data_IF_812835702075
#
_entry.id   IF_812835702075
#
_cell.length_a   1.000
_cell.length_b   1.000
_cell.length_c   1.000
_cell.angle_alpha   90.00
_cell.angle_beta   90.00
_cell.angle_gamma   90.00
#
_symmetry.space_group_name_H-M   'P 1'
#
loop_
_entity.id
_entity.type
_entity.pdbx_description
1 polymer ?
#
# COMPACT_ATOMS: atom_id res chain seq x y z
N UNK A 1 -16.46 -12.31 2.11
CA UNK A 1 -17.50 -12.27 1.70
C UNK A 1 -17.12 -10.18 1.91
N UNK A 2 -17.22 -9.55 0.18
CA UNK A 2 -16.77 -8.37 0.39
C UNK A 2 -17.53 -7.87 1.07
N UNK A 3 -17.38 -6.49 1.68
CA UNK A 3 -17.98 -5.62 2.77
C UNK A 3 -19.19 -4.78 1.87
N UNK A 4 -20.14 -4.76 2.10
CA UNK A 4 -21.21 -4.08 1.36
C UNK A 4 -20.83 -2.66 0.60
N UNK A 5 -20.52 -1.82 2.06
CA UNK A 5 -19.99 -0.51 2.26
C UNK A 5 -18.88 -0.40 1.24
N UNK A 6 -17.54 -1.19 1.01
CA UNK A 6 -16.54 -0.98 0.22
C UNK A 6 -17.21 -1.00 -1.11
N UNK A 7 -17.89 -2.40 -1.69
CA UNK A 7 -18.59 -2.23 -2.72
C UNK A 7 -19.15 -0.87 -3.53
N UNK A 8 -19.88 -0.38 -2.70
CA UNK A 8 -20.55 0.92 -3.55
C UNK A 8 -20.31 2.05 -3.25
N UNK A 9 -19.05 2.19 -2.43
CA UNK A 9 -18.04 3.26 -1.94
C UNK A 9 -17.13 3.16 -3.55
N UNK A 10 -16.72 1.86 -4.05
CA UNK A 10 -15.68 2.09 -5.31
C UNK A 10 -16.21 1.69 -6.42
N UNK A 11 -17.49 1.38 -6.66
CA UNK A 11 -18.30 1.50 -7.82
C UNK A 11 -18.07 2.19 -9.29
N UNK A 12 -18.10 1.78 -10.22
CA UNK A 12 -18.03 3.29 -11.57
C UNK A 12 -18.87 4.13 -11.45
N UNK A 13 -18.82 5.15 -11.94
CA UNK A 13 -17.24 6.21 -11.70
C UNK A 13 -16.88 6.24 -10.72
N UNK A 14 -15.28 6.16 -9.90
CA UNK A 14 -14.51 6.37 -8.97
C UNK A 14 -13.98 7.83 -9.20
N UNK A 15 -13.94 8.18 -8.39
CA UNK A 15 -12.85 9.62 -8.17
C UNK A 15 -12.82 9.90 -6.45
N UNK A 16 -11.72 10.36 -6.23
CA UNK A 16 -12.01 11.16 -4.50
C UNK A 16 -12.76 11.72 -3.80
N UNK A 17 -13.16 12.43 -4.80
CA UNK A 17 -14.80 13.59 -4.84
C UNK A 17 -16.01 12.74 -4.49
N UNK A 18 -16.39 11.27 -5.47
CA UNK A 18 -17.56 10.68 -5.34
C UNK A 18 -17.00 9.96 -4.11
N UNK A 19 -15.86 9.10 -3.91
CA UNK A 19 -16.03 8.68 -2.96
C UNK A 19 -16.00 9.35 -1.40
N UNK A 20 -15.55 10.13 -1.58
CA UNK A 20 -15.87 11.15 -0.28
C UNK A 20 -17.23 11.44 -0.15
N UNK A 21 -17.97 12.04 -1.08
CA UNK A 21 -19.90 11.98 -0.76
C UNK A 21 -20.23 11.06 -0.46
N UNK A 22 -20.06 9.50 -0.97
CA UNK A 22 -20.51 8.12 -1.17
C UNK A 22 -20.26 8.21 0.41
N UNK A 23 -18.94 7.96 0.98
CA UNK A 23 -18.69 7.44 2.24
C UNK A 23 -19.49 8.75 3.34
N UNK A 24 -18.98 9.88 3.08
CA UNK A 24 -20.28 10.89 3.90
C UNK A 24 -21.71 10.54 3.62
N UNK A 25 -22.42 10.11 2.74
CA UNK A 25 -23.93 9.59 2.62
C UNK A 25 -23.73 8.85 3.71
N UNK A 26 -23.45 7.67 3.26
CA UNK A 26 -23.52 6.70 4.72
C UNK A 26 -23.06 6.52 6.02
N UNK A 27 -21.96 7.43 5.89
CA UNK A 27 -21.82 7.86 7.62
C UNK A 27 -22.92 9.08 7.95
N UNK A 28 -23.90 9.87 7.29
CA UNK A 28 -24.97 10.74 7.72
C UNK A 28 -26.35 10.06 7.54
N UNK A 29 -26.00 8.77 7.45
CA UNK A 29 -26.81 7.74 7.77
C UNK A 29 -27.54 7.22 6.44
N UNK A 30 -27.70 8.12 5.44
CA UNK A 30 -27.94 7.78 3.90
C UNK A 30 -28.05 6.42 3.46
N UNK A 31 -28.87 5.91 2.26
CA UNK A 31 -28.46 5.30 1.74
C UNK A 31 -27.77 5.19 0.33
N UNK A 32 -26.56 4.30 0.13
CA UNK A 32 -25.77 4.60 -1.35
C UNK A 32 -25.83 3.40 -1.91
N UNK A 33 -26.58 3.13 -3.27
CA UNK A 33 -26.41 2.24 -4.18
C UNK A 33 -27.40 1.06 -3.61
N UNK A 34 -28.27 1.15 -2.67
CA UNK A 34 -29.00 -0.05 -1.99
C UNK A 34 -28.61 -0.63 -0.73
N UNK A 35 -26.79 0.03 -0.48
CA UNK A 35 -26.75 0.03 1.10
C UNK A 35 -26.92 0.76 1.94
N UNK A 36 -27.52 0.20 3.26
CA UNK A 36 -28.23 1.57 4.13
C UNK A 36 -26.58 2.19 5.02
N UNK A 37 -26.96 2.71 4.80
CA UNK A 37 -25.67 4.16 5.99
C UNK A 37 -25.87 3.40 7.21
N UNK A 38 -25.16 4.22 8.32
CA UNK A 38 -25.59 4.21 9.56
C UNK A 38 -26.76 4.05 10.41
N UNK A 39 -26.71 2.87 11.27
CA UNK A 39 -28.07 3.20 12.36
C UNK A 39 -28.22 4.35 13.48
N UNK A 40 -29.30 4.76 13.52
CA UNK A 40 -29.55 5.95 14.46
C UNK A 40 -29.03 5.94 15.51
N UNK A 41 -27.95 6.57 16.21
CA UNK A 41 -27.17 6.76 17.38
C UNK A 41 -25.97 5.91 17.29
N UNK A 42 -25.51 5.20 16.21
CA UNK A 42 -23.90 4.66 16.02
C UNK A 42 -22.72 6.11 15.77
N UNK A 43 -21.91 5.53 16.50
CA UNK A 43 -20.74 6.82 16.34
C UNK A 43 -19.79 6.75 14.88
N UNK A 44 -20.13 8.18 14.25
CA UNK A 44 -19.13 7.89 12.66
C UNK A 44 -17.83 7.90 12.78
N UNK A 45 -17.41 8.15 14.33
CA UNK A 45 -16.00 8.20 14.27
C UNK A 45 -15.39 6.36 14.18
N UNK A 46 -16.45 5.70 15.31
CA UNK A 46 -16.20 4.58 15.55
C UNK A 46 -16.37 3.38 14.13
N UNK A 47 -17.54 3.64 13.52
CA UNK A 47 -18.08 3.17 12.24
C UNK A 47 -16.63 3.37 11.20
N UNK A 48 -16.28 4.47 10.93
CA UNK A 48 -15.13 5.23 10.03
C UNK A 48 -14.00 4.35 10.57
N UNK A 49 -13.62 4.34 11.74
CA UNK A 49 -12.24 3.25 12.17
C UNK A 49 -12.50 1.97 11.78
N UNK A 50 -13.70 1.30 12.50
CA UNK A 50 -13.83 -0.21 12.06
C UNK A 50 -13.69 -0.58 10.48
N UNK A 51 -14.41 0.51 9.51
CA UNK A 51 -14.45 0.32 8.25
C UNK A 51 -12.79 0.37 7.44
N UNK A 52 -12.43 1.26 8.13
CA UNK A 52 -10.92 1.25 7.57
C UNK A 52 -10.17 0.03 8.12
N UNK A 53 -10.11 -0.06 9.34
CA UNK A 53 -9.09 -1.13 10.05
C UNK A 53 -9.82 -2.78 9.63
N UNK A 54 -10.88 -3.16 8.92
CA UNK A 54 -11.37 -4.34 8.56
C UNK A 54 -11.64 -4.64 7.23
N UNK A 55 -11.91 -3.70 6.26
CA UNK A 55 -12.25 -3.61 4.98
C UNK A 55 -11.23 -4.06 3.88
N UNK A 56 -11.12 -5.52 3.74
CA UNK A 56 -10.54 -5.94 2.35
C UNK A 56 -10.24 -4.88 1.60
N UNK A 57 -9.60 -3.94 1.21
CA UNK A 57 -9.55 -3.12 -0.34
C UNK A 57 -8.86 -3.49 -1.19
N UNK A 58 -8.36 -5.05 -1.69
CA UNK A 58 -7.64 -5.72 -2.00
C UNK A 58 -8.68 -6.19 -3.39
N UNK A 59 -9.26 -6.14 -3.41
CA UNK A 59 -10.78 -6.29 -4.46
C UNK A 59 -10.54 -5.56 -5.50
N UNK A 60 -10.29 -4.25 -4.93
CA UNK A 60 -10.03 -2.44 -5.94
C UNK A 60 -8.91 -2.05 -6.21
N UNK A 61 -7.93 -2.39 -6.04
CA UNK A 61 -6.35 -2.21 -5.75
C UNK A 61 -6.17 -0.75 -6.52
N UNK A 62 -6.70 -0.32 -7.71
CA UNK A 62 -6.96 0.83 -8.83
C UNK A 62 -7.56 1.80 -7.43
N UNK A 63 -8.58 2.17 -6.86
CA UNK A 63 -9.11 2.96 -6.69
C UNK A 63 -8.52 3.72 -4.79
N UNK A 64 -7.00 2.77 -4.24
CA UNK A 64 -6.54 3.20 -2.91
C UNK A 64 -6.69 4.50 -3.03
N UNK A 65 -5.62 4.80 -4.03
CA UNK A 65 -5.94 6.75 -4.11
C UNK A 65 -7.07 7.14 -3.62
N UNK A 66 -8.06 7.18 -4.45
CA UNK A 66 -9.64 7.93 -4.07
C UNK A 66 -9.61 7.40 -2.49
N UNK A 67 -9.62 5.99 -2.52
CA UNK A 67 -10.22 5.42 -0.89
C UNK A 67 -9.21 6.30 0.03
N UNK A 68 -8.22 6.38 0.24
CA UNK A 68 -7.43 7.02 1.36
C UNK A 68 -7.07 8.19 1.07
N UNK A 69 -7.79 9.26 0.26
CA UNK A 69 -8.18 10.69 0.02
C UNK A 69 -9.53 10.41 0.91
N UNK A 70 -10.46 9.93 0.85
CA UNK A 70 -11.69 10.07 0.95
C UNK A 70 -11.96 9.82 2.62
N UNK A 71 -10.77 8.88 3.03
CA UNK A 71 -11.02 8.36 4.66
C UNK A 71 -10.58 9.60 5.29
N UNK A 72 -9.50 10.21 4.77
CA UNK A 72 -8.54 10.95 5.85
C UNK A 72 -9.27 12.65 5.23
N UNK A 73 -9.97 12.67 4.72
CA UNK A 73 -11.08 14.21 4.13
C UNK A 73 -11.94 14.20 5.66
N UNK A 74 -12.52 12.83 5.32
CA UNK A 74 -13.89 12.69 6.70
C UNK A 74 -13.25 12.71 7.90
N UNK A 75 -11.87 11.80 8.26
CA UNK A 75 -11.07 11.77 9.05
C UNK A 75 -11.05 12.65 9.89
N UNK A 76 -10.42 13.66 9.15
CA UNK A 76 -9.95 15.04 9.07
C UNK A 76 -11.81 16.04 9.75
N UNK A 77 -12.47 16.09 8.76
CA UNK A 77 -13.94 16.69 9.17
C UNK A 77 -14.06 16.55 10.83
N UNK A 78 -13.99 14.99 11.32
CA UNK A 78 -14.43 14.34 12.16
C UNK A 78 -13.27 14.31 13.72
N UNK A 79 -12.05 14.95 13.12
CA UNK A 79 -11.07 15.59 14.23
C UNK A 79 -10.84 13.54 14.38
N UNK A 80 -10.64 13.15 13.89
CA UNK A 80 -10.04 11.48 14.27
C UNK A 80 -9.26 11.26 13.30
N UNK A 81 -8.13 12.11 12.67
CA UNK A 81 -7.51 11.57 11.75
C UNK A 81 -6.44 10.93 12.30
N UNK A 82 -5.75 10.94 13.75
CA UNK A 82 -5.14 10.14 14.53
C UNK A 82 -5.52 8.79 14.84
N UNK A 83 -6.76 8.82 15.18
CA UNK A 83 -7.54 7.47 15.34
C UNK A 83 -7.57 6.40 14.08
N UNK A 84 -7.97 7.27 12.55
CA UNK A 84 -7.85 6.47 11.16
C UNK A 84 -6.30 6.36 10.93
N UNK A 85 -5.76 6.84 11.46
CA UNK A 85 -4.25 6.72 11.03
C UNK A 85 -3.45 5.36 11.90
N UNK A 86 -4.36 5.16 13.08
CA UNK A 86 -4.14 4.08 13.97
C UNK A 86 -4.83 2.82 13.03
N UNK A 87 -5.58 2.92 13.07
CA UNK A 87 -6.75 1.69 11.71
C UNK A 87 -5.91 1.67 10.51
N UNK A 88 -5.25 2.46 9.83
CA UNK A 88 -4.22 1.79 8.52
C UNK A 88 -3.14 1.24 8.99
N UNK A 89 -2.71 1.40 10.22
CA UNK A 89 -1.77 0.76 10.42
C UNK A 89 -2.10 -0.60 10.64
N UNK A 90 -3.07 -1.04 11.86
CA UNK A 90 -3.80 -2.26 11.93
C UNK A 90 -4.30 -3.20 10.50
N UNK A 91 -4.75 -2.29 9.67
CA UNK A 91 -4.99 -3.07 8.62
C UNK A 91 -3.63 -3.64 7.46
N UNK A 92 -2.62 -3.01 8.12
CA UNK A 92 -1.59 -2.83 7.42
C UNK A 92 -0.96 -4.58 7.74
N UNK A 93 -1.11 -4.63 9.26
CA UNK A 93 -0.51 -5.40 9.74
C UNK A 93 -1.40 -6.98 9.55
N UNK A 94 -3.02 -6.37 9.23
CA UNK A 94 -3.83 -7.56 9.20
C UNK A 94 -3.62 -8.08 7.45
N UNK A 95 -3.53 -7.36 6.42
CA UNK A 95 -3.72 -7.61 5.59
C UNK A 95 -2.05 -7.45 4.93
N UNK A 96 -0.88 -7.71 5.42
CA UNK A 96 0.29 -7.86 5.05
C UNK A 96 1.06 -8.17 5.90
N UNK A 97 0.77 -9.81 5.90
CA UNK A 97 1.53 -10.61 7.59
C UNK A 97 3.03 -10.82 6.81
N UNK A 98 3.73 -11.21 7.75
CA UNK A 98 5.40 -10.78 7.86
C UNK A 98 5.97 -11.92 6.21
N UNK A 99 5.23 -13.09 5.60
CA UNK A 99 5.19 -13.70 4.48
C UNK A 99 3.85 -14.11 3.36
N UNK A 100 3.89 -13.44 2.66
CA UNK A 100 3.28 -14.17 1.48
C UNK A 100 2.76 -15.57 1.05
N UNK A 101 1.40 -15.98 0.82
CA UNK A 101 1.27 -17.06 1.04
C UNK A 101 2.22 -18.14 0.20
N UNK A 102 2.95 -17.83 -0.80
CA UNK A 102 3.22 -18.79 -1.52
C UNK A 102 4.85 -18.58 -0.95
N UNK A 103 5.62 -18.25 -0.11
CA UNK A 103 6.38 -17.83 0.06
C UNK A 103 6.60 -19.48 1.08
N UNK A 104 5.42 -19.69 2.38
CA UNK A 104 5.11 -20.89 2.87
C UNK A 104 5.00 -21.97 2.35
N UNK A 105 5.99 -22.85 1.66
CA UNK A 105 6.54 -23.75 0.99
C UNK A 105 5.39 -24.60 0.92
N UNK A 106 5.58 -25.33 -0.16
CA UNK A 106 4.30 -26.43 -0.59
C UNK A 106 4.39 -27.94 -0.33
N UNK A 107 4.46 -27.90 1.15
CA UNK A 107 4.12 -29.42 1.85
C UNK A 107 2.73 -28.98 2.53
N UNK A 108 1.91 -29.06 1.94
CA UNK A 108 0.78 -29.73 2.72
C UNK A 108 -0.79 -28.90 2.76
N UNK A 109 -0.95 -27.76 1.50
CA UNK A 109 -2.30 -27.79 1.20
C UNK A 109 -2.75 -27.57 0.57
N UNK A 110 -3.59 -28.63 0.24
CA UNK A 110 -4.32 -28.77 -1.06
C UNK A 110 -5.34 -27.90 -0.96
N UNK A 111 -5.75 -27.09 -0.50
CA UNK A 111 -6.75 -26.04 -0.09
C UNK A 111 -7.17 -25.39 -1.14
N UNK A 112 -7.29 -25.79 -2.01
CA UNK A 112 -8.30 -25.22 -3.60
C UNK A 112 -8.41 -23.55 -3.12
N UNK A 113 -7.60 -22.38 -2.67
CA UNK A 113 -7.47 -21.08 -2.41
C UNK A 113 -6.14 -20.42 -3.20
N UNK A 114 -6.00 -21.40 -3.98
CA UNK A 114 -4.71 -21.17 -5.26
C UNK A 114 -5.46 -19.43 -6.20
N UNK A 115 -5.26 -18.60 -5.94
CA UNK A 115 -5.25 -17.44 -6.82
C UNK A 115 -4.81 -18.01 -8.68
N UNK A 116 -5.90 -17.86 -9.02
CA UNK A 116 -5.92 -18.44 -10.25
C UNK A 116 -4.32 -17.95 -11.18
N UNK A 117 -3.57 -17.33 -10.89
CA UNK A 117 -2.06 -17.10 -11.53
C UNK A 117 -1.02 -17.64 -10.28
N UNK A 118 -1.27 -18.01 -9.35
CA UNK A 118 -0.21 -18.87 -8.35
C UNK A 118 0.27 -17.51 -7.41
N UNK A 119 -0.01 -16.21 -7.54
CA UNK A 119 0.48 -15.41 -6.48
C UNK A 119 -0.52 -14.81 -5.41
N UNK A 120 0.29 -14.37 -4.51
CA UNK A 120 -0.89 -13.49 -2.80
C UNK A 120 -1.28 -12.59 -3.45
N UNK A 121 -2.40 -12.30 -4.27
CA UNK A 121 -2.57 -11.05 -4.73
C UNK A 121 -3.37 -10.16 -3.28
N UNK A 122 -3.52 -10.60 -2.37
CA UNK A 122 -4.15 -9.70 -1.26
C UNK A 122 -2.56 -8.87 -1.12
N UNK A 123 -1.65 -9.77 -0.77
CA UNK A 123 -0.63 -9.06 -0.23
C UNK A 123 0.03 -8.42 -1.05
N UNK A 124 0.17 -8.41 -2.52
CA UNK A 124 0.61 -7.50 -3.26
C UNK A 124 -0.15 -6.52 -3.32
N UNK A 125 -1.56 -6.23 -3.75
CA UNK A 125 -2.61 -5.32 -3.70
C UNK A 125 -2.40 -4.34 -2.22
N UNK A 126 -2.36 -4.73 -1.11
CA UNK A 126 -2.13 -4.32 0.38
C UNK A 126 -0.99 -3.69 0.54
N UNK A 127 0.76 -4.04 -0.27
CA UNK A 127 1.86 -3.65 -0.08
C UNK A 127 1.48 -1.93 -1.18
N UNK A 128 0.81 -2.35 -2.24
CA UNK A 128 0.60 -0.53 -2.80
C UNK A 128 -0.72 0.16 -2.26
N UNK A 129 -1.48 -0.29 -1.59
CA UNK A 129 -2.32 0.45 -0.60
C UNK A 129 -1.16 0.91 0.54
N UNK A 130 -0.50 0.15 1.24
CA UNK A 130 0.44 0.65 1.76
C UNK A 130 1.57 2.12 1.19
N UNK A 131 2.17 1.87 0.33
CA UNK A 131 2.63 2.54 -0.20
C UNK A 131 1.78 4.14 -0.55
N UNK A 132 0.59 3.57 -0.87
CA UNK A 132 -0.36 4.92 -1.32
C UNK A 132 -0.60 5.81 -0.17
N UNK A 133 -0.42 4.93 1.32
CA UNK A 133 -0.90 5.88 2.18
C UNK A 133 0.52 6.79 2.18
N UNK A 134 1.42 6.42 2.17
CA UNK A 134 2.94 6.99 1.93
C UNK A 134 3.29 8.17 1.11
N UNK A 135 3.04 7.60 0.30
CA UNK A 135 2.68 8.59 -1.14
C UNK A 135 1.97 10.17 -0.78
N UNK A 136 0.53 9.62 -0.35
CA UNK A 136 -0.03 11.16 -0.09
C UNK A 136 -0.16 11.39 1.40
N UNK A 137 1.07 11.15 2.05
CA UNK A 137 1.46 12.01 3.35
C UNK A 137 0.19 11.25 4.53
N UNK A 138 -0.45 10.51 4.31
CA UNK A 138 -1.42 9.33 5.56
C UNK A 138 -0.83 8.62 6.50
N UNK A 139 0.52 8.13 6.41
CA UNK A 139 1.40 7.11 7.05
C UNK A 139 1.64 6.16 6.44
N UNK A 140 2.80 5.40 6.95
CA UNK A 140 3.47 4.06 6.29
C UNK A 140 3.57 3.14 7.41
N UNK A 141 3.53 1.70 6.90
CA UNK A 141 3.41 0.87 8.32
C UNK A 141 4.69 0.33 8.00
N UNK A 142 5.63 0.09 9.71
CA UNK A 142 6.69 -0.88 9.74
C UNK A 142 6.41 -2.47 9.19
N UNK A 143 5.65 -2.77 9.33
CA UNK A 143 5.25 -4.29 8.37
C UNK A 143 5.61 -4.14 7.20
N UNK A 144 5.14 -2.97 6.21
CA UNK A 144 5.24 -2.57 5.33
C UNK A 144 6.40 -2.14 4.33
N UNK A 145 7.29 -1.51 5.70
CA UNK A 145 8.42 -1.47 5.40
C UNK A 145 9.68 -2.64 5.76
N UNK A 146 9.01 -3.52 6.50
CA UNK A 146 9.33 -5.07 6.39
C UNK A 146 8.92 -5.88 5.35
N UNK A 147 8.11 -6.06 5.09
CA UNK A 147 7.87 -6.44 3.69
C UNK A 147 8.56 -6.03 2.21
N UNK A 148 8.93 -4.52 2.58
CA UNK A 148 9.38 -4.12 1.08
C UNK A 148 10.98 -4.97 1.32
N UNK A 149 11.50 -4.60 2.51
CA UNK A 149 13.21 -5.76 2.64
C UNK A 149 12.73 -6.98 2.26
N UNK A 150 12.36 -7.42 2.99
CA UNK A 150 12.28 -9.15 2.92
C UNK A 150 11.70 -9.56 1.42
N UNK A 151 10.81 -8.51 0.34
CA UNK A 151 10.61 -9.20 -0.92
C UNK A 151 11.91 -8.69 -2.06
N UNK A 152 12.82 -7.67 -1.50
CA UNK A 152 14.21 -7.79 -2.41
C UNK A 152 15.53 -8.44 -1.65
N UNK A 153 15.29 -9.02 -0.22
CA UNK A 153 15.94 -9.67 0.00
C UNK A 153 16.84 -8.70 1.00
N UNK A 154 16.88 -7.32 1.20
CA UNK A 154 17.85 -6.61 1.37
C UNK A 154 18.61 -6.99 3.02
N UNK A 155 17.76 -8.05 3.28
CA UNK A 155 18.04 -8.81 4.67
C UNK A 155 18.11 -10.13 4.66
N UNK A 156 19.71 -10.42 5.14
CA UNK A 156 20.03 -12.09 4.96
C UNK A 156 19.19 -12.84 5.72
N UNK A 157 18.72 -13.94 4.77
CA UNK A 157 17.91 -15.22 5.09
C UNK A 157 16.49 -14.98 5.33
N UNK A 158 15.96 -13.75 4.94
CA UNK A 158 14.42 -13.61 4.20
C UNK A 158 13.93 -14.79 3.45
N UNK A 159 13.28 -15.68 3.57
CA UNK A 159 12.72 -16.36 2.45
C UNK A 159 11.56 -15.01 1.54
N UNK A 160 11.62 -15.11 0.63
CA UNK A 160 11.02 -14.59 -0.82
C UNK A 160 10.35 -15.25 -1.76
N UNK A 161 9.42 -14.87 -2.20
CA UNK A 161 8.50 -15.55 -3.48
C UNK A 161 7.96 -14.29 -4.31
N UNK A 162 7.78 -14.76 -5.70
CA UNK A 162 7.36 -13.95 -6.32
C UNK A 162 6.21 -12.74 -6.12
N UNK A 163 5.11 -13.30 -5.05
CA UNK A 163 4.61 -12.08 -4.88
C UNK A 163 4.86 -11.01 -3.97
N UNK A 164 6.00 -11.24 -2.60
CA UNK A 164 6.94 -10.97 -2.20
C UNK A 164 7.60 -9.90 -2.91
N UNK A 165 8.22 -10.37 -3.95
CA UNK A 165 9.08 -8.83 -5.01
C UNK A 165 8.26 -8.49 -6.04
N UNK A 166 7.07 -8.76 -6.36
CA UNK A 166 5.86 -7.78 -6.93
C UNK A 166 5.47 -7.00 -5.85
N UNK A 167 4.65 -7.70 -4.46
CA UNK A 167 4.36 -6.10 -3.59
C UNK A 167 5.79 -5.19 -3.52
N UNK A 168 6.58 -5.90 -2.97
CA UNK A 168 7.91 -4.84 -3.51
C UNK A 168 7.97 -3.58 -4.06
N UNK A 169 8.11 -4.47 -5.11
CA UNK A 169 7.99 -3.29 -6.83
C UNK A 169 6.43 -2.83 -6.93
N UNK A 170 5.25 -2.77 -6.23
CA UNK A 170 4.10 -2.25 -6.21
C UNK A 170 4.49 -1.07 -5.04
N UNK A 171 5.58 -1.15 -4.09
CA UNK A 171 5.92 -0.27 -2.99
C UNK A 171 6.64 0.93 -3.42
N UNK A 172 7.45 0.29 -4.33
CA UNK A 172 8.47 0.86 -5.26
C UNK A 172 7.92 1.78 -6.41
N UNK A 173 7.08 1.01 -7.13
CA UNK A 173 6.40 2.05 -7.96
C UNK A 173 5.65 3.38 -7.25
N UNK A 174 5.07 2.90 -6.25
CA UNK A 174 3.88 3.23 -5.71
C UNK A 174 4.03 5.07 -4.56
N UNK A 175 5.36 4.23 -4.53
CA UNK A 175 6.16 5.23 -3.29
C UNK A 175 7.61 5.80 -3.21
N UNK A 176 8.23 5.36 -4.14
CA UNK A 176 10.07 5.00 -4.87
C UNK A 176 10.23 6.38 -4.49
N UNK A 177 10.18 7.39 -4.84
CA UNK A 177 10.66 8.95 -4.75
C UNK A 177 10.57 9.24 -2.92
N UNK A 178 9.29 9.04 -2.24
CA UNK A 178 9.18 9.29 -1.17
C UNK A 178 9.72 7.90 -0.31
N UNK A 179 10.05 6.86 -0.62
CA UNK A 179 10.90 5.88 0.34
C UNK A 179 12.35 6.75 0.25
N UNK A 180 13.12 7.04 -1.09
CA UNK A 180 14.30 7.26 -1.61
C UNK A 180 14.36 8.93 -0.69
N UNK A 181 13.41 9.54 -0.63
CA UNK A 181 13.73 10.88 0.12
C UNK A 181 13.88 10.35 1.92
N UNK A 182 13.58 9.19 2.13
CA UNK A 182 13.04 8.82 3.37
C UNK A 182 14.61 8.43 3.72
N UNK A 183 15.32 7.26 2.79
CA UNK A 183 16.26 6.74 3.12
C UNK A 183 17.43 7.74 3.04
N UNK A 184 17.46 8.72 1.87
CA UNK A 184 18.24 9.77 2.36
C UNK A 184 18.29 10.60 3.34
N UNK A 185 17.47 11.15 4.32
CA UNK A 185 16.86 11.54 4.99
C UNK A 185 16.73 13.33 4.28
N UNK A 186 15.75 13.57 3.25
CA UNK A 186 15.39 14.33 2.71
C UNK A 186 14.14 14.84 2.96
N UNK A 187 13.80 16.19 3.34
CA UNK A 187 12.67 16.48 3.61
C UNK A 187 12.86 18.25 2.94
N UNK A 188 11.39 18.58 2.07
CA UNK A 188 10.97 19.77 1.65
C UNK A 188 11.02 20.74 2.68
N UNK A 189 10.67 21.69 2.63
CA UNK A 189 10.38 22.60 3.95
C UNK A 189 8.75 22.65 4.13
N UNK A 190 7.93 22.00 3.75
CA UNK A 190 6.60 21.81 3.95
C UNK A 190 5.82 20.59 4.45
N UNK A 191 6.95 20.06 4.86
CA UNK A 191 6.19 18.75 5.27
C UNK A 191 6.60 17.71 4.84
N UNK A 192 6.68 16.19 5.27
CA UNK A 192 7.48 15.35 6.16
C UNK A 192 8.22 13.95 5.47
N UNK A 193 9.20 13.80 6.30
CA UNK A 193 9.17 12.04 6.72
C UNK A 193 9.23 11.53 7.90
N UNK A 194 8.99 10.42 8.43
CA UNK A 194 9.76 9.44 9.29
C UNK A 194 8.75 8.08 9.63
N UNK A 195 9.47 7.50 10.11
CA UNK A 195 9.40 5.59 10.13
C UNK A 195 9.17 5.79 11.63
N UNK A 196 8.47 4.79 12.12
CA UNK A 196 8.11 4.06 13.47
C UNK A 196 7.08 4.64 14.30
N UNK A 197 5.57 4.67 14.53
CA UNK A 197 4.44 3.73 15.69
C UNK A 197 4.19 5.13 15.44
N UNK A 198 2.41 4.96 15.34
CA UNK A 198 1.28 6.19 15.85
C UNK A 198 1.19 7.62 15.37
N UNK A 199 2.67 8.09 14.59
CA UNK A 199 2.35 9.57 14.47
C UNK A 199 3.74 9.46 13.01
N UNK A 200 3.57 10.03 11.89
CA UNK A 200 4.52 10.78 11.36
C UNK A 200 4.85 11.81 11.82
N UNK A 201 6.14 11.46 12.52
CA UNK A 201 7.44 12.87 13.29
C UNK A 201 8.60 12.68 12.26
N UNK A 202 8.20 14.50 12.44
CA UNK A 202 9.48 15.14 12.13
C UNK A 202 10.69 14.67 12.27
N UNK A 203 11.65 13.58 11.37
CA UNK A 203 12.77 13.56 11.81
C UNK A 203 14.21 14.23 11.69
N UNK A 204 14.77 14.49 12.85
CA UNK A 204 15.93 15.50 12.79
C UNK A 204 16.71 15.76 11.65
N UNK A 205 17.31 16.88 11.00
CA UNK A 205 18.29 16.77 9.95
C UNK A 205 18.98 15.42 9.84
N UNK A 206 19.67 14.73 9.20
CA UNK A 206 20.86 13.41 8.74
C UNK A 206 21.91 14.36 8.83
N UNK A 207 22.99 13.96 9.62
CA UNK A 207 24.86 14.16 9.42
C UNK A 207 24.68 13.59 7.56
N UNK A 208 26.09 14.39 7.42
CA UNK A 208 26.54 13.59 6.41
C UNK A 208 26.74 12.20 6.19
N UNK A 209 27.67 11.72 7.41
CA UNK A 209 27.12 10.18 7.38
C UNK A 209 26.23 9.58 7.10
N UNK A 210 25.02 9.60 7.94
CA UNK A 210 23.32 9.11 7.47
C UNK A 210 23.31 9.56 6.33
N UNK A 211 23.40 10.26 5.45
CA UNK A 211 22.82 10.56 4.19
C UNK A 211 23.68 9.51 3.46
N UNK A 212 24.97 9.54 3.45
CA UNK A 212 26.11 8.60 2.43
C UNK A 212 25.39 7.05 2.81
N UNK A 213 25.38 7.25 3.90
CA UNK A 213 24.89 5.35 4.18
C UNK A 213 23.25 5.17 3.59
N UNK A 214 22.26 6.29 4.07
CA UNK A 214 21.58 6.36 2.75
C UNK A 214 21.54 6.10 1.36
N UNK A 215 22.63 6.79 0.82
CA UNK A 215 22.70 6.34 -0.60
C UNK A 215 23.43 4.84 -0.99
N UNK A 216 24.06 4.68 0.24
CA UNK A 216 24.64 3.12 0.19
C UNK A 216 23.45 2.24 0.24
N UNK A 217 22.45 2.37 0.82
CA UNK A 217 21.37 1.40 1.19
C UNK A 217 20.35 1.92 -0.15
N UNK A 218 19.96 3.00 -0.38
CA UNK A 218 19.34 3.57 -1.79
C UNK A 218 20.29 2.84 -3.51
N UNK A 219 21.72 2.55 -3.65
CA UNK A 219 21.87 1.38 -4.28
C UNK A 219 21.96 0.11 -4.22
N UNK A 220 21.75 -0.16 -2.91
CA UNK A 220 21.64 -1.85 -2.63
C UNK A 220 20.32 -2.08 -3.05
N UNK A 221 19.11 -0.76 -2.63
CA UNK A 221 17.82 -1.35 -3.22
C UNK A 221 17.70 -1.43 -5.13
N UNK A 222 18.24 -0.71 -5.69
CA UNK A 222 18.70 -0.72 -7.23
C UNK A 222 19.19 -1.77 -7.49
N UNK A 223 20.34 -2.30 -6.82
CA UNK A 223 21.36 -3.96 -7.31
C UNK A 223 20.26 -4.94 -6.75
N UNK A 224 19.14 -4.82 -6.16
CA UNK A 224 18.29 -6.05 -5.55
C UNK A 224 17.08 -6.02 -6.85
N UNK A 225 16.89 -5.15 -6.82
CA UNK A 225 15.50 -5.10 -8.19
C UNK A 225 16.79 -5.34 -9.32
N UNK A 226 17.89 -5.76 -9.60
CA UNK A 226 18.68 -6.50 -10.97
C UNK A 226 18.53 -7.69 -10.18
N UNK A 227 19.49 -7.62 -9.51
CA UNK A 227 19.90 -9.44 -9.32
C UNK A 227 18.60 -9.90 -9.08
N UNK A 228 17.72 -9.73 -8.23
CA UNK A 228 16.24 -10.61 -8.19
C UNK A 228 15.82 -10.93 -9.65
N UNK A 229 15.76 -10.46 -10.77
CA UNK A 229 14.98 -10.41 -12.10
C UNK A 229 15.59 -12.18 -12.26
N UNK A 230 16.72 -12.44 -12.14
CA UNK A 230 17.51 -13.90 -12.24
C UNK A 230 16.85 -15.22 -11.58
N UNK A 231 16.07 -14.48 -10.52
CA UNK A 231 15.80 -15.07 -9.14
C UNK A 231 14.41 -15.22 -9.67
N UNK A 232 13.54 -15.06 -10.22
CA UNK A 232 12.24 -14.13 -9.95
C UNK A 232 11.37 -14.91 -11.37
N UNK A 233 10.06 -15.60 -11.52
CA UNK A 233 9.17 -15.74 -12.39
C UNK A 233 9.12 -14.69 -13.54
N UNK A 234 8.35 -15.34 -14.69
CA UNK A 234 8.74 -14.38 -15.62
C UNK A 234 7.98 -12.98 -15.92
N UNK A 235 6.39 -13.02 -15.05
CA UNK A 235 6.03 -12.07 -14.73
C UNK A 235 6.43 -11.18 -13.77
N UNK A 236 7.26 -11.35 -12.46
CA UNK A 236 7.89 -10.81 -11.95
C UNK A 236 9.37 -10.01 -12.24
N UNK A 237 9.86 -10.73 -12.75
CA UNK A 237 10.99 -10.17 -13.08
C UNK A 237 10.83 -9.08 -14.01
N UNK A 238 9.58 -9.57 -14.64
CA UNK A 238 9.22 -8.06 -15.95
C UNK A 238 8.86 -7.11 -15.11
N UNK A 239 8.27 -7.11 -14.18
CA UNK A 239 8.13 -5.57 -13.15
C UNK A 239 8.63 -5.27 -12.37
N UNK A 240 10.43 -6.30 -11.85
CA UNK A 240 11.34 -6.06 -11.22
C UNK A 240 12.45 -4.86 -12.09
N UNK A 241 12.03 -5.42 -13.20
CA UNK A 241 12.93 -4.46 -14.74
C UNK A 241 12.26 -3.19 -14.84
N UNK A 242 10.90 -3.56 -14.61
CA UNK A 242 9.94 -1.90 -15.30
C UNK A 242 10.33 -1.11 -14.14
N UNK A 243 10.22 -1.66 -13.04
CA UNK A 243 10.78 -0.88 -11.91
C UNK A 243 11.84 0.03 -11.70
N UNK A 244 13.19 -1.00 -11.83
CA UNK A 244 14.37 -0.61 -11.78
C UNK A 244 14.60 0.83 -13.04
N UNK A 245 13.55 0.55 -14.20
CA UNK A 245 13.68 1.58 -15.46
C UNK A 245 13.58 3.10 -14.97
N UNK A 246 11.98 2.64 -14.15
CA UNK A 246 11.05 3.85 -13.69
C UNK A 246 11.94 4.54 -12.35
N UNK A 247 12.40 4.03 -11.40
CA UNK A 247 13.40 4.60 -10.48
C UNK A 247 14.86 5.41 -11.08
N UNK A 248 15.22 4.85 -11.73
CA UNK A 248 16.44 5.16 -12.71
C UNK A 248 15.94 6.66 -13.67
N UNK A 249 14.70 6.29 -14.35
CA UNK A 249 14.08 7.83 -14.76
C UNK A 249 13.92 8.94 -13.54
N UNK A 250 14.10 8.81 -12.56
CA UNK A 250 14.19 9.75 -11.60
C UNK A 250 12.44 10.51 -11.42
N UNK A 251 11.60 10.20 -12.13
CA UNK A 251 10.08 10.56 -12.54
C UNK A 251 9.34 10.66 -11.26
N UNK A 252 8.33 11.24 -10.96
CA UNK A 252 6.93 11.04 -10.21
C UNK A 252 6.96 10.00 -9.60
N UNK A 253 6.37 9.61 -8.34
CA UNK A 253 5.51 8.06 -7.97
C UNK A 253 4.12 8.07 -8.67
N UNK A 254 3.89 6.43 -8.97
CA UNK A 254 3.01 6.46 -9.93
C UNK A 254 1.50 6.69 -8.84
N UNK A 255 0.48 6.57 -9.54
CA UNK A 255 -0.84 6.74 -8.96
C UNK A 255 -1.16 4.77 -8.78
N UNK A 256 -1.97 4.76 -8.22
CA UNK A 256 -2.58 3.43 -7.72
C UNK A 256 -3.09 2.43 -9.31
N UNK A 257 -3.80 3.22 -9.97
CA UNK A 257 -4.15 2.75 -11.92
C UNK A 257 -2.93 2.66 -12.36
N UNK A 258 -2.16 3.37 -12.27
CA UNK A 258 -1.19 3.37 -13.19
C UNK A 258 -0.38 2.11 -12.46
N UNK A 259 0.17 1.45 -11.21
CA UNK A 259 0.94 0.64 -10.69
C UNK A 259 -0.34 -0.65 -10.97
N UNK A 260 -1.45 -0.46 -11.14
CA UNK A 260 -2.31 -1.45 -11.36
C UNK A 260 -1.93 -1.98 -12.73
N UNK A 261 -1.95 -1.32 -13.59
CA UNK A 261 -1.71 -1.67 -14.65
C UNK A 261 -0.40 -2.55 -15.23
N UNK A 262 0.29 -2.24 -14.43
CA UNK A 262 1.84 -2.39 -14.50
C UNK A 262 1.68 -4.51 -13.93
N UNK A 263 1.14 -4.40 -13.01
CA UNK A 263 1.11 -5.97 -11.97
C UNK A 263 -0.31 -6.59 -12.57
N UNK A 264 -1.01 -6.07 -13.31
CA UNK A 264 -2.51 -6.93 -13.66
C UNK A 264 -3.15 -5.94 -14.89
N UNK A 265 -1.98 -6.17 -15.96
CA UNK A 265 -2.12 -5.29 -17.22
C UNK A 265 -3.37 -6.43 -18.01
N UNK A 266 -4.86 -5.44 -18.17
CA UNK A 266 -5.98 -5.55 -18.56
C UNK A 266 -5.81 -6.60 -19.89
N UNK A 267 -6.05 -8.12 -19.75
CA UNK A 267 -6.15 -8.55 -21.34
C UNK A 267 -6.38 -8.09 -22.23
N UNK A 268 -5.69 -7.73 -23.16
CA UNK A 268 -6.13 -7.27 -24.65
C UNK A 268 -7.03 -8.47 -25.09
N UNK A 269 -8.13 -8.43 -25.22
CA UNK A 269 -9.03 -9.06 -25.95
C UNK A 269 -9.51 -8.11 -27.29
#
# INVERSE_FOLDING_TARGET
MQDPWAVVLVADPYSPEIVTSRLKDLLDGKEVGGVPGISRGENRKEVLYDFVHHVDWTFKPEAFDAVWHAVFSIANKLWCTRHISNATYWWTEEFLLDVADDALSAEGSNDGCGSGDGYDNVWIATSLGAARLYALGYGYSPWAWNSFLDGLELEKGSVTSDSMRVGSCGQLLGAGQRLKLRIHGGGSRCEGPGFGGRYLKRQPPKTEQEKKEGEEFWQKVLKALEDQQQHAGAKAGAILKTTLEHLKADVPDMTSIEVVNIIWPKSTT
#
